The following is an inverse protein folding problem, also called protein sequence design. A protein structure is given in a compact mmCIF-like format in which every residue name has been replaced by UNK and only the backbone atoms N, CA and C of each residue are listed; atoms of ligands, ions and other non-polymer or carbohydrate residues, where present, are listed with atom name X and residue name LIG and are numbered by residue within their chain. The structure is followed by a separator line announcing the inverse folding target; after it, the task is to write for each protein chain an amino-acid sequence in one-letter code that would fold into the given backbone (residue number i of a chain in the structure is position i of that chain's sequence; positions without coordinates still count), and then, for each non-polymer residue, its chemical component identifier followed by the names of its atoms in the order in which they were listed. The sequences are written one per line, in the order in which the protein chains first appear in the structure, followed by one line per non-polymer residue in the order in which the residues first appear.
data_IF_058748209130
#
_entry.id   IF_058748209130
#
_cell.length_a   1.000
_cell.length_b   1.000
_cell.length_c   1.000
_cell.angle_alpha   90.00
_cell.angle_beta   90.00
_cell.angle_gamma   90.00
#
_symmetry.space_group_name_H-M   'P 1'
#
loop_
_entity.id
_entity.type
_entity.pdbx_description
1 polymer ?
#
# COMPACT_ATOMS: atom_id res chain seq x y z
N UNK A 1 8.00 -11.47 -18.43
CA UNK A 1 7.35 -10.96 -18.51
C UNK A 1 6.74 -10.38 -17.07
N UNK A 2 6.46 -8.67 -17.21
CA UNK A 2 6.60 -8.10 -15.86
C UNK A 2 4.85 -8.19 -15.28
N UNK A 3 5.31 -8.99 -14.34
CA UNK A 3 3.57 -9.00 -13.88
C UNK A 3 2.90 -7.42 -13.20
N UNK A 4 2.05 -7.04 -12.95
CA UNK A 4 1.62 -5.68 -13.11
C UNK A 4 0.49 -5.47 -12.10
N UNK A 5 -0.14 -4.86 -11.02
CA UNK A 5 -1.07 -5.00 -10.47
C UNK A 5 -1.61 -3.66 -10.86
N UNK A 6 -3.28 -3.71 -11.42
CA UNK A 6 -3.94 -2.69 -11.57
C UNK A 6 -4.92 -1.65 -10.34
N UNK A 7 -4.66 -0.24 -10.09
CA UNK A 7 -5.04 0.23 -8.94
C UNK A 7 -6.57 -0.34 -9.20
N UNK A 8 -6.93 -0.39 -8.06
CA UNK A 8 -8.47 -0.85 -7.84
C UNK A 8 -9.49 0.57 -7.86
N UNK A 9 -8.95 1.79 -7.88
CA UNK A 9 -9.35 2.78 -7.66
C UNK A 9 -9.34 4.06 -9.41
N UNK A 10 -8.71 3.94 -9.42
CA UNK A 10 -8.23 4.63 -10.84
C UNK A 10 -7.44 3.49 -12.34
N UNK A 11 -7.29 2.46 -11.69
CA UNK A 11 -6.91 1.48 -13.33
C UNK A 11 -5.59 1.73 -13.46
N UNK A 12 -5.06 2.34 -13.05
CA UNK A 12 -3.06 2.60 -13.45
C UNK A 12 -3.12 1.21 -13.22
N UNK A 13 -1.93 0.26 -13.95
CA UNK A 13 -1.02 -0.14 -13.95
C UNK A 13 0.49 0.52 -13.34
N UNK A 14 0.67 -0.34 -11.75
CA UNK A 14 1.55 0.06 -11.01
C UNK A 14 2.36 -1.15 -11.13
N UNK A 15 4.03 -1.72 -10.54
CA UNK A 15 4.40 -2.39 -10.16
C UNK A 15 4.02 -3.05 -8.83
N UNK A 16 4.09 -4.60 -9.13
CA UNK A 16 3.61 -5.42 -7.99
C UNK A 16 3.82 -5.30 -6.27
N UNK A 17 5.28 -4.47 -6.52
CA UNK A 17 5.95 -3.98 -5.04
C UNK A 17 5.63 -2.79 -5.08
N UNK A 18 5.03 -2.12 -5.88
CA UNK A 18 4.29 -0.57 -5.39
C UNK A 18 3.40 -0.60 -4.59
N UNK A 19 3.80 0.31 -3.33
CA UNK A 19 2.78 0.49 -1.97
C UNK A 19 1.47 1.23 -2.34
N UNK A 20 2.09 2.09 -3.12
CA UNK A 20 0.91 3.39 -2.66
C UNK A 20 0.61 3.29 -4.70
N UNK A 21 -0.29 3.57 -5.22
CA UNK A 21 -0.58 3.89 -6.83
C UNK A 21 -0.12 5.50 -6.87
N UNK A 22 1.35 4.81 -8.59
CA UNK A 22 1.77 6.23 -8.71
C UNK A 22 1.09 6.94 -9.73
N UNK A 23 -0.40 7.21 -9.69
CA UNK A 23 -1.16 8.03 -10.41
C UNK A 23 -2.39 8.73 -9.43
N UNK A 24 -2.97 7.93 -8.51
CA UNK A 24 -3.35 8.60 -7.49
C UNK A 24 -3.21 8.50 -5.72
N UNK A 25 -2.43 7.81 -5.61
CA UNK A 25 -1.70 8.02 -4.02
C UNK A 25 -2.90 6.27 -3.46
N UNK A 26 -3.59 5.88 -4.26
CA UNK A 26 -4.29 4.97 -3.41
C UNK A 26 -3.52 3.87 -2.98
N UNK A 27 -3.50 2.99 -1.65
CA UNK A 27 -2.64 1.89 -1.45
C UNK A 27 -2.96 0.73 -2.13
N UNK A 28 -2.07 0.19 -2.75
CA UNK A 28 -1.95 -1.16 -3.19
C UNK A 28 -2.21 -2.45 -2.58
N UNK A 29 -1.15 -1.78 -1.22
CA UNK A 29 -1.18 -3.23 -0.79
C UNK A 29 -1.93 -3.42 0.84
N UNK A 30 -1.63 -4.58 1.23
CA UNK A 30 -2.42 -4.61 2.81
C UNK A 30 -1.61 -3.87 4.13
N UNK A 31 -0.45 -2.97 3.58
CA UNK A 31 0.44 -2.27 4.34
C UNK A 31 -0.53 -1.26 5.63
N UNK A 32 0.39 -0.40 6.24
CA UNK A 32 0.11 0.50 6.25
C UNK A 32 -0.87 1.95 5.79
N UNK A 33 -2.04 2.34 5.79
CA UNK A 33 -2.27 3.42 5.35
C UNK A 33 -1.45 4.48 4.95
N UNK A 34 -0.92 4.75 5.68
CA UNK A 34 -0.26 6.52 5.87
C UNK A 34 1.13 6.27 5.21
N UNK A 35 1.50 4.98 5.36
CA UNK A 35 3.21 5.00 4.72
C UNK A 35 3.86 4.24 3.83
N UNK A 36 2.82 2.93 3.77
CA UNK A 36 2.84 1.89 3.06
C UNK A 36 3.25 0.49 3.60
N UNK A 37 4.03 0.73 4.31
CA UNK A 37 4.99 -0.19 5.17
C UNK A 37 3.67 -1.57 5.71
N UNK A 38 4.39 -2.40 5.82
CA UNK A 38 4.06 -3.91 6.02
C UNK A 38 3.22 -3.95 7.53
N UNK A 39 2.09 -3.75 7.98
CA UNK A 39 2.22 -4.36 9.58
C UNK A 39 1.85 -5.77 9.85
N UNK A 40 2.58 -5.55 10.72
CA UNK A 40 2.92 -6.92 11.39
C UNK A 40 1.14 -7.60 11.87
N UNK A 41 0.60 -8.48 12.42
CA UNK A 41 -0.60 -8.93 12.14
C UNK A 41 -1.22 -8.71 13.55
N UNK A 42 -2.14 -7.84 13.82
CA UNK A 42 -2.70 -7.28 14.87
C UNK A 42 -2.21 -6.14 15.47
N UNK A 43 -1.20 -5.30 14.39
CA UNK A 43 -0.53 -4.36 15.02
C UNK A 43 -1.88 -3.29 15.48
N UNK A 44 -1.48 -2.64 15.95
CA UNK A 44 -2.26 -1.27 16.24
C UNK A 44 -1.47 0.28 15.76
N UNK A 45 -0.26 0.00 15.75
CA UNK A 45 0.37 0.86 14.99
C UNK A 45 1.35 0.66 13.64
N UNK A 46 1.26 1.66 13.22
CA UNK A 46 2.86 1.17 12.57
C UNK A 46 4.50 1.16 12.82
N UNK A 47 4.76 0.64 13.23
CA UNK A 47 6.19 0.42 13.70
C UNK A 47 7.34 1.59 12.45
N UNK A 48 6.75 1.80 11.56
CA UNK A 48 7.96 2.82 10.47
C UNK A 48 7.33 4.15 10.99
N UNK A 49 6.17 4.55 10.43
CA UNK A 49 5.68 5.83 11.07
C UNK A 49 5.23 6.20 12.15
N UNK A 50 4.17 5.32 13.08
CA UNK A 50 3.63 5.47 14.18
C UNK A 50 1.96 5.78 13.88
N UNK A 51 1.68 5.93 13.03
CA UNK A 51 0.68 5.30 12.16
C UNK A 51 -0.22 5.04 13.19
N UNK A 52 -2.07 5.04 14.07
CA UNK A 52 -2.79 3.91 14.31
C UNK A 52 -3.14 3.12 12.67
N UNK A 53 -3.18 1.44 12.62
CA UNK A 53 -3.52 0.89 11.47
C UNK A 53 -4.99 0.45 11.78
N UNK A 54 -6.15 1.18 12.31
CA UNK A 54 -7.31 1.08 12.51
C UNK A 54 -8.12 2.03 11.42
#
# INVERSE_FOLDING_TARGET
MKDLQGCRQCRTANDPSARFCLNCGTPLSSGCTACGSLLSAGARFCSHCGQATL
#
